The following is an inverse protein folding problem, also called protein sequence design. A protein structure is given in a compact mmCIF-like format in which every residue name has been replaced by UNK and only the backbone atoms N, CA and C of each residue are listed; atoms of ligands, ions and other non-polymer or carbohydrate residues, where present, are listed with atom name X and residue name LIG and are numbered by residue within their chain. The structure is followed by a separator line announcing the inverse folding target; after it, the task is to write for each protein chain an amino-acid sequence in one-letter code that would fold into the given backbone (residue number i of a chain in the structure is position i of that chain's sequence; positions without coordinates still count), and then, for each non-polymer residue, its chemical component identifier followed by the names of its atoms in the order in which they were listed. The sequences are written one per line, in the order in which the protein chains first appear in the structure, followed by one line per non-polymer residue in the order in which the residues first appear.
data_IF_417769295081
#
_entry.id   IF_417769295081
#
_cell.length_a   1.000
_cell.length_b   1.000
_cell.length_c   1.000
_cell.angle_alpha   90.00
_cell.angle_beta   90.00
_cell.angle_gamma   90.00
#
_symmetry.space_group_name_H-M   'P 1'
#
loop_
_entity.id
_entity.type
_entity.pdbx_description
1 polymer ?
#
# COMPACT_ATOMS: atom_id res chain seq x y z
N UNK A 1 15.55 -21.96 17.83
CA UNK A 1 16.33 -23.05 17.52
C UNK A 1 16.50 -22.85 16.06
N UNK A 2 17.79 -23.45 16.20
CA UNK A 2 18.35 -23.08 14.37
C UNK A 2 18.08 -24.56 13.37
N UNK A 3 16.98 -24.56 12.95
CA UNK A 3 16.95 -26.18 12.08
C UNK A 3 18.06 -26.05 10.30
N UNK A 4 18.86 -27.47 10.65
CA UNK A 4 19.53 -27.33 9.44
C UNK A 4 19.13 -27.98 8.68
N UNK A 5 19.49 -28.18 7.13
CA UNK A 5 19.13 -28.21 6.27
C UNK A 5 19.69 -30.30 6.40
N UNK A 6 18.74 -31.62 6.27
CA UNK A 6 18.44 -32.73 6.88
C UNK A 6 18.07 -33.34 8.01
N UNK A 7 17.50 -31.67 9.15
CA UNK A 7 16.54 -32.06 9.77
C UNK A 7 15.28 -32.92 9.80
N UNK A 8 14.81 -33.77 10.11
CA UNK A 8 13.56 -34.43 9.95
C UNK A 8 12.58 -33.72 10.87
N UNK A 9 11.38 -33.07 10.03
CA UNK A 9 10.48 -31.72 10.97
C UNK A 9 9.30 -32.08 10.58
N UNK A 10 8.31 -31.97 11.72
CA UNK A 10 6.77 -31.81 11.52
C UNK A 10 6.13 -30.36 11.33
N UNK A 11 5.32 -30.63 10.07
CA UNK A 11 4.20 -29.21 10.43
C UNK A 11 3.47 -28.98 11.46
N UNK A 12 3.25 -28.06 11.88
CA UNK A 12 1.85 -27.46 11.89
C UNK A 12 1.49 -26.04 11.96
N UNK A 13 0.39 -25.44 12.54
CA UNK A 13 -0.07 -24.37 12.52
C UNK A 13 -0.49 -23.37 10.81
N UNK A 14 -0.90 -24.29 10.20
CA UNK A 14 -1.39 -24.07 8.86
C UNK A 14 -2.51 -23.76 8.89
N UNK A 15 -3.47 -22.49 8.52
CA UNK A 15 -4.41 -22.38 8.58
C UNK A 15 -4.95 -22.55 6.73
N UNK A 16 -4.15 -22.33 5.69
CA UNK A 16 -4.19 -22.49 4.88
C UNK A 16 -4.39 -23.63 3.90
N UNK A 17 -3.85 -24.41 4.34
CA UNK A 17 -3.72 -26.16 3.82
C UNK A 17 -3.60 -27.29 5.34
N UNK A 18 -4.97 -26.86 5.86
CA UNK A 18 -4.90 -27.91 7.64
C UNK A 18 -4.73 -29.39 7.28
N UNK A 19 -5.11 -29.57 5.95
CA UNK A 19 -4.28 -30.95 5.84
C UNK A 19 -2.70 -31.43 5.83
N UNK A 20 -2.03 -30.59 6.09
CA UNK A 20 -0.29 -30.75 5.47
C UNK A 20 0.14 -30.72 7.38
N UNK A 21 -0.56 -30.40 8.37
CA UNK A 21 -0.49 -30.01 9.88
C UNK A 21 -0.48 -31.90 10.25
N UNK A 22 0.86 -31.58 11.01
CA UNK A 22 0.94 -33.27 11.39
C UNK A 22 2.03 -34.61 10.44
N UNK A 23 1.87 -33.51 8.73
CA UNK A 23 3.07 -33.86 7.72
C UNK A 23 4.41 -34.23 8.28
N UNK A 24 5.17 -35.07 8.22
CA UNK A 24 6.22 -35.21 8.40
C UNK A 24 7.80 -35.07 7.40
N UNK A 25 9.00 -34.54 7.37
CA UNK A 25 9.31 -34.42 5.85
C UNK A 25 11.11 -34.19 6.46
N UNK A 26 11.66 -33.82 5.59
CA UNK A 26 13.23 -33.69 5.76
C UNK A 26 13.36 -32.10 5.11
N UNK A 27 14.13 -31.19 5.68
CA UNK A 27 14.02 -29.80 5.25
C UNK A 27 15.55 -30.09 4.58
N UNK A 28 15.02 -29.34 3.65
CA UNK A 28 15.89 -29.56 2.07
C UNK A 28 16.93 -28.56 1.99
N UNK A 29 16.25 -27.53 2.39
CA UNK A 29 17.62 -25.52 2.76
C UNK A 29 16.47 -24.32 2.49
N UNK A 30 17.30 -23.30 2.65
CA UNK A 30 16.19 -22.03 2.60
C UNK A 30 15.80 -21.82 1.85
N UNK A 31 14.81 -21.52 1.51
CA UNK A 31 13.95 -21.33 0.64
C UNK A 31 13.44 -19.72 0.41
N UNK A 32 12.99 -18.97 -0.93
CA UNK A 32 12.71 -17.69 -1.26
C UNK A 32 12.24 -16.95 -0.02
N UNK A 33 12.15 -15.56 0.28
CA UNK A 33 11.29 -14.57 1.07
C UNK A 33 11.71 -15.25 2.47
N UNK A 34 12.81 -16.01 3.28
CA UNK A 34 12.94 -16.15 4.52
C UNK A 34 12.01 -17.49 5.00
N UNK A 35 11.29 -18.32 3.76
CA UNK A 35 10.78 -19.65 4.02
C UNK A 35 11.84 -20.43 4.00
N UNK A 36 11.30 -21.89 4.23
CA UNK A 36 12.53 -23.16 4.06
C UNK A 36 11.16 -24.00 3.19
N UNK A 37 12.16 -24.91 2.81
CA UNK A 37 11.95 -25.93 1.76
C UNK A 37 11.50 -26.83 2.14
N UNK A 38 10.61 -27.63 2.82
CA UNK A 38 10.45 -29.33 3.47
C UNK A 38 9.98 -29.67 2.13
N UNK A 39 11.03 -30.86 2.07
CA UNK A 39 10.08 -32.38 1.15
C UNK A 39 9.58 -33.19 2.28
N UNK A 40 8.21 -33.29 1.95
CA UNK A 40 7.33 -33.91 2.27
C UNK A 40 7.69 -35.64 2.59
N UNK A 41 7.63 -36.36 3.15
CA UNK A 41 6.92 -38.10 3.21
C UNK A 41 6.50 -38.62 1.89
N UNK A 42 5.47 -37.74 1.61
CA UNK A 42 5.05 -38.02 0.31
C UNK A 42 5.11 -37.58 -0.89
N UNK A 43 6.66 -37.13 -0.86
CA UNK A 43 7.11 -36.59 -2.11
C UNK A 43 7.19 -35.19 -2.48
N UNK A 44 6.15 -34.27 -1.69
CA UNK A 44 5.74 -33.25 -2.34
C UNK A 44 6.65 -32.02 -0.79
N UNK A 45 7.39 -31.27 -2.41
CA UNK A 45 8.33 -30.11 -1.79
C UNK A 45 6.77 -28.77 -1.18
N UNK A 46 7.22 -28.68 -0.23
CA UNK A 46 6.54 -26.98 0.08
C UNK A 46 7.65 -26.22 1.36
N UNK A 47 7.39 -24.59 0.70
CA UNK A 47 7.81 -23.60 1.00
C UNK A 47 7.35 -23.25 2.29
N UNK A 48 7.54 -23.52 3.58
CA UNK A 48 6.95 -22.96 4.86
C UNK A 48 7.57 -22.11 5.44
N UNK A 49 6.99 -21.41 6.55
CA UNK A 49 7.83 -20.30 7.35
C UNK A 49 8.80 -21.38 8.76
N UNK A 50 9.50 -21.27 9.39
CA UNK A 50 9.94 -21.80 10.65
C UNK A 50 8.99 -21.91 11.62
N UNK A 51 8.67 -21.01 11.85
CA UNK A 51 7.49 -21.12 12.94
C UNK A 51 6.35 -21.95 13.20
N UNK A 52 6.33 -22.66 11.61
CA UNK A 52 5.23 -23.53 11.43
C UNK A 52 5.62 -25.28 11.34
N UNK A 53 7.14 -25.20 11.75
CA UNK A 53 8.22 -26.08 11.73
C UNK A 53 8.50 -26.54 13.27
N UNK A 54 8.00 -27.94 13.52
CA UNK A 54 8.44 -28.67 15.13
C UNK A 54 9.51 -29.41 14.54
N UNK A 55 10.85 -29.21 15.04
CA UNK A 55 11.90 -30.61 15.02
C UNK A 55 11.37 -31.79 16.04
N UNK A 56 11.89 -32.72 14.96
CA UNK A 56 11.59 -34.21 15.51
C UNK A 56 12.88 -34.43 15.79
N UNK A 57 13.21 -35.06 17.04
CA UNK A 57 14.34 -35.17 17.73
C UNK A 57 14.81 -36.34 16.83
N UNK A 58 15.86 -36.22 16.10
CA UNK A 58 16.38 -37.92 15.17
C UNK A 58 16.81 -39.17 16.05
N UNK A 59 16.26 -39.35 16.69
CA UNK A 59 16.29 -41.29 17.39
C UNK A 59 15.60 -41.24 18.47
N UNK A 60 14.77 -40.68 18.59
CA UNK A 60 13.08 -41.28 19.50
C UNK A 60 12.61 -42.71 19.06
N UNK A 61 13.52 -43.47 18.66
CA UNK A 61 12.26 -44.42 18.59
C UNK A 61 11.96 -45.15 19.38
N UNK A 62 10.54 -44.81 19.71
CA UNK A 62 9.18 -45.47 20.50
C UNK A 62 9.09 -46.87 19.90
N UNK A 63 9.65 -47.79 20.51
CA UNK A 63 9.85 -49.14 19.70
C UNK A 63 8.63 -49.66 20.30
N UNK A 64 7.85 -50.63 20.03
CA UNK A 64 6.76 -51.74 20.82
C UNK A 64 5.70 -51.11 20.69
N UNK A 65 4.53 -51.90 20.43
CA UNK A 65 2.72 -51.88 21.17
C UNK A 65 2.35 -52.41 20.36
N UNK A 66 1.91 -53.11 19.60
CA UNK A 66 0.82 -54.42 19.30
C UNK A 66 0.15 -55.02 20.62
N UNK A 67 -0.88 -54.66 20.49
CA UNK A 67 -2.25 -55.46 21.53
C UNK A 67 -3.47 -54.72 21.88
N UNK A 68 -4.49 -55.48 21.40
CA UNK A 68 -5.98 -55.58 21.97
C UNK A 68 -6.32 -55.23 22.88
N UNK A 69 -7.49 -54.42 22.82
CA UNK A 69 -8.26 -54.78 24.12
C UNK A 69 -8.53 -54.70 25.50
N UNK A 70 -9.54 -53.82 26.12
CA UNK A 70 -10.00 -53.84 26.76
C UNK A 70 -10.36 -52.57 27.73
N UNK A 71 -11.88 -52.45 28.46
CA UNK A 71 -11.58 -50.92 28.24
C UNK A 71 -12.09 -51.09 30.24
N UNK A 72 -11.98 -49.79 30.92
CA UNK A 72 -12.75 -49.95 31.91
C UNK A 72 -11.64 -48.98 33.52
N UNK A 73 -12.61 -48.01 33.99
CA UNK A 73 -12.56 -47.57 34.99
C UNK A 73 -11.27 -47.10 36.09
N UNK A 74 -11.13 -45.69 36.25
CA UNK A 74 -10.81 -45.55 37.50
C UNK A 74 -9.26 -45.12 37.80
N UNK A 75 -9.90 -43.50 38.31
CA UNK A 75 -9.18 -43.00 39.49
C UNK A 75 -7.22 -43.11 39.85
N UNK A 76 -6.91 -41.78 40.40
CA UNK A 76 -5.94 -41.83 41.05
C UNK A 76 -5.22 -40.77 40.56
N UNK A 77 -4.80 -39.89 41.23
CA UNK A 77 -3.68 -38.57 40.91
C UNK A 77 -2.06 -38.97 40.97
N UNK A 78 -0.77 -37.83 40.82
CA UNK A 78 0.06 -38.37 41.20
C UNK A 78 0.75 -36.84 40.80
N UNK A 79 0.82 -35.74 41.25
CA UNK A 79 1.77 -35.03 41.00
C UNK A 79 3.32 -35.04 41.73
N UNK A 80 4.11 -35.05 41.15
CA UNK A 80 5.37 -34.29 41.46
C UNK A 80 6.29 -33.50 40.19
N UNK A 81 6.92 -32.60 40.52
CA UNK A 81 7.34 -31.86 41.61
C UNK A 81 8.51 -30.42 41.13
N UNK A 82 8.19 -29.77 42.11
CA UNK A 82 9.58 -28.36 42.15
C UNK A 82 10.52 -28.64 42.31
N UNK A 83 11.54 -28.59 41.76
CA UNK A 83 12.97 -28.84 41.67
C UNK A 83 13.64 -27.59 40.65
N UNK A 84 14.27 -26.67 40.69
CA UNK A 84 15.34 -26.42 42.14
C UNK A 84 16.89 -27.09 41.00
N UNK A 85 17.08 -25.88 40.68
CA UNK A 85 19.10 -26.93 39.93
C UNK A 85 19.23 -25.52 38.96
N UNK A 86 20.04 -24.45 39.59
CA UNK A 86 21.61 -24.04 39.19
C UNK A 86 21.44 -23.14 38.04
N UNK A 87 20.95 -22.18 37.74
CA UNK A 87 22.29 -21.39 36.52
C UNK A 87 23.79 -21.30 36.59
N UNK A 88 24.45 -22.15 36.15
CA UNK A 88 25.93 -21.68 35.65
C UNK A 88 26.01 -20.45 34.92
N UNK A 89 26.99 -19.56 35.53
CA UNK A 89 27.76 -18.38 34.81
C UNK A 89 28.65 -18.78 33.73
N UNK A 90 28.90 -18.06 32.37
CA UNK A 90 29.76 -18.07 31.29
C UNK A 90 30.08 -16.58 31.62
N UNK A 91 31.34 -16.25 32.07
CA UNK A 91 31.99 -15.31 31.83
C UNK A 91 32.91 -15.93 30.75
N UNK A 92 33.28 -14.60 29.38
CA UNK A 92 34.00 -15.09 28.27
C UNK A 92 34.46 -13.43 27.78
N UNK A 93 35.50 -13.22 28.63
CA UNK A 93 35.77 -11.84 28.29
C UNK A 93 36.28 -11.69 26.50
N UNK A 94 35.55 -10.84 25.74
CA UNK A 94 36.31 -10.17 24.27
C UNK A 94 37.46 -9.44 24.77
N UNK A 95 38.60 -9.52 23.57
CA UNK A 95 40.03 -8.71 24.33
C UNK A 95 39.42 -7.61 23.38
N UNK A 96 39.90 -6.41 23.47
CA UNK A 96 39.98 -5.23 22.96
C UNK A 96 41.00 -5.29 21.66
N UNK A 97 40.56 -4.82 20.32
CA UNK A 97 41.21 -4.36 19.25
C UNK A 97 41.34 -3.02 18.99
N UNK A 98 42.22 -2.31 20.20
CA UNK A 98 43.61 -1.61 19.86
C UNK A 98 43.62 -1.29 18.66
N UNK A 99 43.33 -0.88 17.48
CA UNK A 99 43.57 -0.87 16.28
C UNK A 99 43.35 0.96 16.17
N UNK A 100 44.87 1.78 16.60
CA UNK A 100 44.82 3.08 15.93
C UNK A 100 44.94 3.68 14.56
N UNK A 101 44.08 4.03 14.35
CA UNK A 101 44.04 4.76 12.68
C UNK A 101 45.02 6.06 12.59
N UNK A 102 46.06 6.23 12.17
CA UNK A 102 46.75 7.83 12.31
C UNK A 102 46.20 8.88 11.55
N UNK A 103 46.37 9.74 12.08
CA UNK A 103 45.12 11.03 11.84
C UNK A 103 45.55 11.50 10.31
N UNK A 104 44.20 12.09 10.18
CA UNK A 104 43.45 13.22 9.10
C UNK A 104 43.59 14.48 9.65
N UNK A 105 45.24 14.72 10.23
CA UNK A 105 44.45 16.19 10.39
C UNK A 105 44.55 16.97 9.43
N UNK A 106 43.25 17.33 9.11
CA UNK A 106 42.79 18.40 8.09
C UNK A 106 41.30 19.84 9.20
N UNK A 107 41.81 20.62 9.33
CA UNK A 107 41.20 21.26 10.29
C UNK A 107 40.19 22.16 9.45
N UNK A 108 38.90 21.74 9.56
CA UNK A 108 37.68 21.97 9.36
C UNK A 108 37.34 23.49 10.23
N UNK A 109 37.64 24.83 10.18
CA UNK A 109 36.99 25.71 10.99
C UNK A 109 35.90 25.72 11.33
N UNK A 110 35.39 25.85 12.73
CA UNK A 110 34.21 25.36 13.31
C UNK A 110 33.04 26.12 12.77
N UNK A 111 32.17 25.25 12.81
CA UNK A 111 30.88 25.79 12.83
C UNK A 111 30.41 25.53 14.06
N UNK A 112 30.88 26.41 15.20
CA UNK A 112 30.54 26.45 16.38
C UNK A 112 29.13 27.61 16.98
N UNK A 113 28.01 26.33 15.88
CA UNK A 113 26.77 27.30 15.80
C UNK A 113 26.03 25.92 16.20
N UNK A 114 25.99 25.55 17.98
CA UNK A 114 25.31 24.53 18.28
C UNK A 114 23.81 24.87 17.73
N UNK A 115 23.29 23.76 17.18
CA UNK A 115 21.59 23.57 17.25
C UNK A 115 21.12 24.08 18.35
N UNK A 116 20.61 24.83 18.35
CA UNK A 116 19.01 25.19 19.83
C UNK A 116 18.39 24.02 19.66
N UNK A 117 18.15 23.42 20.60
CA UNK A 117 17.10 22.06 20.69
C UNK A 117 16.28 22.35 19.80
N UNK A 118 15.70 21.82 18.81
CA UNK A 118 14.00 21.29 18.27
C UNK A 118 13.22 21.48 19.41
N UNK A 119 12.18 22.45 19.52
CA UNK A 119 11.29 22.10 20.40
C UNK A 119 10.27 21.87 19.80
N UNK A 120 10.32 20.23 20.49
CA UNK A 120 9.57 19.25 19.95
C UNK A 120 7.64 19.72 20.21
N UNK A 121 7.30 20.60 20.08
CA UNK A 121 6.08 21.35 20.26
C UNK A 121 5.50 21.62 18.89
N UNK A 122 4.41 21.22 18.23
CA UNK A 122 3.71 21.24 17.57
C UNK A 122 3.70 23.10 17.18
N UNK A 123 3.87 23.59 16.18
CA UNK A 123 3.30 25.09 16.49
C UNK A 123 2.75 25.68 16.40
N UNK A 124 2.12 26.48 17.80
CA UNK A 124 0.45 27.28 18.04
C UNK A 124 0.29 27.44 16.46
N UNK A 125 -0.98 27.56 16.60
CA UNK A 125 -2.01 27.93 15.57
C UNK A 125 -1.79 29.13 15.11
N UNK A 126 -1.42 29.87 16.31
CA UNK A 126 -1.30 31.70 15.98
C UNK A 126 -0.16 31.78 15.29
N UNK A 127 0.95 31.08 15.45
CA UNK A 127 2.12 31.40 15.32
C UNK A 127 2.53 30.85 13.32
N UNK A 128 1.30 29.68 13.26
CA UNK A 128 1.02 29.33 11.75
C UNK A 128 0.50 30.23 11.26
N UNK A 129 -0.86 31.21 11.84
CA UNK A 129 -1.73 32.08 11.02
C UNK A 129 -0.47 33.09 11.20
N UNK A 130 0.39 33.56 11.99
CA UNK A 130 1.06 34.65 11.56
C UNK A 130 2.18 34.70 10.72
N UNK A 131 2.74 33.51 10.04
CA UNK A 131 3.27 33.12 9.34
C UNK A 131 2.91 33.34 7.73
N UNK A 132 1.56 32.63 7.65
CA UNK A 132 0.77 32.74 6.83
C UNK A 132 0.42 33.96 6.05
N UNK A 133 0.09 34.87 7.24
CA UNK A 133 -0.33 35.81 6.98
C UNK A 133 1.06 36.97 6.43
N UNK A 134 1.90 36.70 6.73
CA UNK A 134 3.45 37.74 6.45
C UNK A 134 3.96 37.51 4.95
N UNK A 135 3.45 35.92 4.56
CA UNK A 135 4.12 34.84 3.45
C UNK A 135 2.95 35.72 2.21
N UNK A 136 1.41 35.51 2.37
CA UNK A 136 0.62 36.39 1.84
C UNK A 136 0.75 38.16 0.96
N UNK A 137 0.85 38.98 2.62
CA UNK A 137 1.41 40.16 1.70
C UNK A 137 2.32 40.13 1.32
N UNK A 138 3.84 39.67 1.31
CA UNK A 138 5.03 39.13 0.46
C UNK A 138 4.65 39.06 -0.81
N UNK A 139 3.33 37.70 -1.27
CA UNK A 139 3.48 37.35 -2.37
C UNK A 139 1.93 38.38 -3.27
N UNK A 140 1.14 39.08 -2.28
CA UNK A 140 0.93 40.34 -2.94
C UNK A 140 1.41 41.54 -3.10
N UNK A 141 2.46 41.61 -2.28
CA UNK A 141 3.30 42.96 -2.68
C UNK A 141 4.21 42.40 -4.38
N UNK A 142 4.45 41.29 -3.96
CA UNK A 142 5.44 40.80 -5.20
C UNK A 142 4.59 40.78 -6.87
N UNK A 143 3.27 40.70 -6.67
CA UNK A 143 2.28 40.32 -7.77
C UNK A 143 1.55 41.91 -8.11
N UNK A 144 1.75 42.44 -7.73
CA UNK A 144 1.47 43.96 -8.04
C UNK A 144 0.23 44.00 -7.94
N UNK A 145 -0.62 42.86 -7.07
CA UNK A 145 -2.00 42.76 -7.19
C UNK A 145 -2.54 43.79 -5.99
N UNK A 146 -3.24 45.06 -6.38
CA UNK A 146 -3.81 46.22 -5.09
C UNK A 146 -5.24 45.47 -4.78
N UNK A 147 -5.28 45.23 -3.48
CA UNK A 147 -6.82 45.07 -2.78
C UNK A 147 -7.54 45.91 -2.98
N UNK A 148 -8.74 45.15 -3.42
CA UNK A 148 -10.29 46.28 -3.19
C UNK A 148 -10.43 46.76 -2.00
N UNK A 149 -10.45 48.37 -2.01
CA UNK A 149 -11.22 48.85 -0.25
C UNK A 149 -12.36 48.32 -0.16
N UNK A 150 -11.59 47.97 1.20
CA UNK A 150 -12.67 47.17 1.89
C UNK A 150 -12.58 45.98 2.41
N UNK A 151 -11.94 45.39 1.20
CA UNK A 151 -11.63 43.89 2.37
C UNK A 151 -10.43 43.71 2.94
N UNK A 152 -10.29 43.46 4.35
CA UNK A 152 -9.40 43.02 5.34
C UNK A 152 -8.62 41.50 4.75
N UNK A 153 -7.29 41.50 5.38
CA UNK A 153 -6.32 40.94 5.11
C UNK A 153 -7.37 39.19 5.40
N UNK A 154 -7.94 39.67 6.70
CA UNK A 154 -8.28 38.52 7.07
C UNK A 154 -9.32 37.93 6.49
N UNK A 155 -10.49 38.69 5.91
CA UNK A 155 -11.39 38.14 5.32
C UNK A 155 -11.27 37.65 3.97
N UNK A 156 -10.19 37.79 3.32
CA UNK A 156 -9.44 37.32 2.19
C UNK A 156 -8.94 36.33 2.39
N UNK A 157 -8.18 35.44 2.97
CA UNK A 157 -7.69 34.92 3.69
C UNK A 157 -8.08 33.76 4.15
N UNK A 158 -9.33 34.21 4.84
CA UNK A 158 -10.59 33.18 5.21
C UNK A 158 -11.10 32.40 3.56
N UNK A 159 -11.37 33.71 2.96
CA UNK A 159 -11.89 32.86 1.56
C UNK A 159 -11.13 32.42 0.62
N UNK A 160 -9.64 32.13 0.89
CA UNK A 160 -8.73 31.33 -0.22
C UNK A 160 -8.97 30.23 0.70
N UNK A 161 -8.77 30.00 2.14
CA UNK A 161 -8.65 29.15 3.14
C UNK A 161 -10.12 28.02 2.33
N UNK A 162 -11.11 29.03 2.71
CA UNK A 162 -12.63 27.91 1.72
C UNK A 162 -12.51 27.50 0.81
N UNK A 163 -12.02 28.20 -0.44
CA UNK A 163 -11.79 27.86 -1.80
C UNK A 163 -10.93 26.76 -1.94
N UNK A 164 -9.68 26.65 -1.26
CA UNK A 164 -8.41 25.45 -0.83
C UNK A 164 -9.43 24.42 -0.74
N UNK A 165 -10.21 24.83 0.63
CA UNK A 165 -10.34 23.68 1.25
C UNK A 165 -11.73 22.75 0.18
N UNK A 166 -12.77 23.68 -0.28
CA UNK A 166 -13.71 23.19 -1.44
C UNK A 166 -12.62 22.26 -2.29
N UNK A 167 -11.57 22.93 -3.04
CA UNK A 167 -10.91 22.50 -3.74
C UNK A 167 -10.32 21.64 -3.40
N UNK A 168 -9.92 21.31 -2.72
CA UNK A 168 -8.71 19.89 -2.23
C UNK A 168 -10.35 18.83 -1.79
N UNK A 169 -11.64 18.98 -1.17
CA UNK A 169 -12.63 18.13 -1.06
C UNK A 169 -13.34 17.43 -2.31
N UNK A 170 -12.64 18.81 -3.43
CA UNK A 170 -13.32 18.40 -5.19
C UNK A 170 -11.97 17.80 -5.42
N UNK A 171 -10.98 17.56 -5.05
CA UNK A 171 -9.73 16.94 -5.71
C UNK A 171 -10.08 15.38 -5.07
N UNK A 172 -10.02 15.48 -3.45
CA UNK A 172 -10.31 14.24 -2.87
C UNK A 172 -11.39 13.40 -3.80
N UNK A 173 -12.64 14.24 -3.88
CA UNK A 173 -13.81 13.70 -4.29
C UNK A 173 -14.04 12.84 -6.12
N UNK A 174 -12.93 13.20 -6.62
CA UNK A 174 -12.98 13.60 -8.20
C UNK A 174 -11.88 12.95 -8.57
N UNK A 175 -10.66 13.26 -8.10
CA UNK A 175 -9.38 12.13 -8.39
C UNK A 175 -9.25 11.31 -7.83
N UNK A 176 -9.05 10.40 -8.16
CA UNK A 176 -8.86 8.88 -7.62
C UNK A 176 -6.83 9.19 -6.98
N UNK A 177 -7.27 8.61 -5.83
CA UNK A 177 -6.13 8.33 -5.32
C UNK A 177 -4.40 7.69 -5.91
N UNK A 178 -4.91 7.24 -7.09
CA UNK A 178 -3.80 6.38 -8.48
C UNK A 178 -3.65 8.17 -8.95
N UNK A 179 -3.90 8.67 -9.30
CA UNK A 179 -3.82 10.02 -10.26
C UNK A 179 -2.65 11.29 -9.40
N UNK A 180 -3.01 11.10 -7.89
CA UNK A 180 -2.40 12.04 -6.82
C UNK A 180 -0.89 11.26 -6.88
N UNK A 181 -1.10 9.68 -6.72
CA UNK A 181 0.44 8.95 -6.66
C UNK A 181 1.05 9.27 -8.34
N UNK A 182 0.73 9.06 -9.17
CA UNK A 182 1.01 9.32 -10.45
C UNK A 182 1.47 10.81 -10.57
N UNK A 183 0.89 11.67 -10.55
CA UNK A 183 1.34 13.34 -10.41
C UNK A 183 2.42 13.36 -9.19
N UNK A 184 2.48 12.93 -7.93
CA UNK A 184 3.79 12.51 -6.83
C UNK A 184 4.95 12.25 -7.33
N UNK A 185 4.72 11.01 -8.38
CA UNK A 185 6.06 10.60 -8.66
C UNK A 185 6.56 11.50 -10.12
N UNK A 186 5.73 12.04 -10.65
CA UNK A 186 6.29 13.16 -11.74
C UNK A 186 6.64 14.08 -11.21
N UNK A 187 6.17 14.51 -10.51
CA UNK A 187 6.58 15.76 -9.59
C UNK A 187 8.32 15.48 -8.85
N UNK A 188 7.94 14.45 -8.35
CA UNK A 188 8.95 13.61 -7.71
C UNK A 188 10.21 13.63 -8.04
N UNK A 189 10.29 12.65 -9.58
CA UNK A 189 11.01 12.59 -10.78
C UNK A 189 11.65 14.07 -11.27
N UNK A 190 10.83 15.01 -11.50
CA UNK A 190 11.07 16.31 -12.31
C UNK A 190 12.00 16.96 -11.51
N UNK A 191 11.58 17.03 -9.68
CA UNK A 191 12.31 17.76 -9.12
C UNK A 191 13.83 16.90 -8.30
N UNK A 192 13.46 15.90 -8.15
CA UNK A 192 14.82 15.31 -8.03
C UNK A 192 16.18 14.64 -8.92
N UNK A 193 15.33 14.74 -9.47
CA UNK A 193 16.34 13.86 -10.52
C UNK A 193 17.08 15.43 -11.30
N UNK A 194 18.41 15.14 -12.05
CA UNK A 194 19.08 16.20 -13.15
C UNK A 194 18.42 16.16 -14.35
N UNK A 195 18.30 15.03 -14.73
CA UNK A 195 17.81 14.93 -16.08
C UNK A 195 16.13 15.24 -15.84
N UNK A 196 15.53 15.28 -14.95
CA UNK A 196 13.78 15.86 -14.79
C UNK A 196 14.11 17.63 -14.85
N UNK A 197 15.16 18.00 -14.62
CA UNK A 197 15.10 19.43 -14.06
C UNK A 197 15.51 19.62 -15.81
N UNK A 198 16.36 19.32 -16.70
CA UNK A 198 17.14 19.63 -17.76
C UNK A 198 15.50 19.32 -18.40
N UNK A 199 14.95 18.87 -18.74
CA UNK A 199 13.55 18.21 -19.41
C UNK A 199 12.84 19.54 -19.15
N UNK A 200 12.66 19.75 -17.37
CA UNK A 200 11.54 20.47 -17.36
C UNK A 200 12.12 22.31 -18.06
N UNK A 201 13.17 22.31 -17.98
CA UNK A 201 14.05 23.45 -18.48
C UNK A 201 13.58 23.49 -20.35
N UNK A 202 13.66 22.32 -20.61
CA UNK A 202 13.90 22.59 -22.45
C UNK A 202 12.33 22.90 -22.44
N UNK A 203 11.22 21.94 -21.67
CA UNK A 203 9.77 21.71 -22.32
C UNK A 203 9.40 23.53 -21.94
N UNK A 204 9.98 23.84 -20.75
CA UNK A 204 10.12 25.75 -20.59
C UNK A 204 10.57 26.95 -21.48
N UNK A 205 11.34 26.28 -22.02
CA UNK A 205 12.01 27.17 -22.86
C UNK A 205 10.93 27.13 -24.16
N UNK A 206 10.35 25.91 -24.87
CA UNK A 206 9.48 25.20 -25.84
C UNK A 206 8.37 26.30 -26.07
N UNK A 207 8.02 25.95 -24.61
CA UNK A 207 6.29 26.59 -24.31
C UNK A 207 6.84 28.49 -23.93
N UNK A 208 7.68 29.02 -23.70
CA UNK A 208 7.51 30.39 -23.59
C UNK A 208 8.07 30.34 -24.99
N UNK A 209 8.64 29.72 -25.80
CA UNK A 209 8.99 30.36 -27.31
C UNK A 209 7.35 31.00 -27.87
N UNK A 210 6.96 29.85 -27.86
CA UNK A 210 5.57 29.83 -28.05
C UNK A 210 4.38 30.50 -27.89
N UNK A 211 4.40 31.07 -25.95
CA UNK A 211 3.54 32.13 -25.64
C UNK A 211 4.18 33.31 -25.61
N UNK A 212 5.48 33.53 -26.42
CA UNK A 212 6.07 34.88 -26.48
C UNK A 212 6.24 35.66 -24.99
N UNK A 213 6.37 34.70 -23.75
CA UNK A 213 6.43 35.16 -22.45
C UNK A 213 7.00 34.43 -21.78
N UNK A 214 8.49 34.33 -20.64
CA UNK A 214 9.18 33.55 -20.28
C UNK A 214 8.26 32.65 -19.19
N UNK A 215 8.27 31.43 -19.05
CA UNK A 215 7.41 30.85 -18.23
C UNK A 215 8.04 30.34 -17.41
N UNK A 216 7.76 29.96 -15.79
CA UNK A 216 8.69 29.46 -15.18
C UNK A 216 8.58 27.95 -15.16
N UNK A 217 9.99 26.96 -14.45
CA UNK A 217 10.07 25.96 -15.05
C UNK A 217 8.89 24.62 -14.08
N UNK A 218 8.40 25.83 -12.94
CA UNK A 218 7.58 24.96 -11.49
C UNK A 218 6.23 25.01 -12.07
N UNK A 219 5.71 26.50 -13.09
CA UNK A 219 4.64 26.02 -13.71
C UNK A 219 4.18 25.15 -14.53
N UNK A 220 5.20 24.75 -15.78
CA UNK A 220 5.13 24.21 -16.23
C UNK A 220 5.22 22.46 -15.49
N UNK A 221 5.81 22.34 -15.08
CA UNK A 221 5.43 21.19 -14.06
C UNK A 221 3.83 21.10 -13.31
N UNK A 222 3.51 22.16 -12.73
CA UNK A 222 2.55 21.98 -12.18
C UNK A 222 1.05 21.75 -13.51
N UNK A 223 1.35 22.10 -13.91
CA UNK A 223 0.25 21.95 -15.18
C UNK A 223 0.54 20.66 -15.75
N UNK A 224 1.69 20.03 -16.01
CA UNK A 224 2.07 18.46 -16.25
C UNK A 224 1.41 17.79 -15.44
N UNK A 225 1.59 17.92 -14.05
CA UNK A 225 0.80 17.17 -12.98
C UNK A 225 -0.50 17.12 -13.06
N UNK A 226 -1.01 18.41 -13.45
CA UNK A 226 -2.56 18.66 -13.60
C UNK A 226 -3.34 17.62 -15.15
N UNK A 227 -2.50 17.83 -15.81
CA UNK A 227 -2.55 17.22 -16.93
C UNK A 227 -2.73 15.55 -17.29
N UNK A 228 -1.72 14.93 -16.25
CA UNK A 228 -1.64 13.69 -16.08
C UNK A 228 -2.49 12.99 -15.14
N UNK A 229 -2.85 14.12 -14.24
CA UNK A 229 -3.88 13.38 -12.76
C UNK A 229 -5.27 13.66 -14.03
N UNK A 230 -5.64 14.25 -14.76
CA UNK A 230 -6.55 14.25 -15.35
C UNK A 230 -6.59 13.38 -16.54
N UNK A 231 -5.39 12.82 -16.77
CA UNK A 231 -5.51 12.01 -18.31
C UNK A 231 -5.53 10.58 -17.19
N UNK A 232 -4.97 10.25 -16.33
CA UNK A 232 -5.33 9.60 -15.50
C UNK A 232 -6.84 9.16 -14.97
N UNK A 233 -7.78 10.07 -14.35
CA UNK A 233 -8.70 10.34 -14.38
C UNK A 233 -10.08 9.27 -15.83
N UNK A 234 -9.15 10.19 -16.59
CA UNK A 234 -9.91 9.88 -17.71
C UNK A 234 -10.19 8.45 -18.24
N UNK A 235 -8.75 7.82 -17.89
CA UNK A 235 -8.53 6.58 -18.58
C UNK A 235 -8.81 5.51 -17.62
N UNK A 236 -8.97 5.67 -16.14
CA UNK A 236 -9.17 4.58 -14.56
C UNK A 236 -10.91 5.17 -14.88
N UNK A 237 -11.35 5.70 -15.51
CA UNK A 237 -12.98 5.30 -15.97
C UNK A 237 -13.77 6.91 -15.02
N UNK A 238 -13.55 7.83 -15.45
CA UNK A 238 -14.57 9.08 -15.66
C UNK A 238 -16.35 8.46 -15.75
N UNK A 239 -16.31 6.95 -16.12
CA UNK A 239 -17.28 6.01 -15.62
C UNK A 239 -17.45 6.56 -13.95
N UNK A 240 -18.41 7.75 -14.54
CA UNK A 240 -18.56 8.08 -12.70
C UNK A 240 -19.46 6.71 -12.16
N UNK A 241 -18.90 6.83 -10.86
CA UNK A 241 -19.46 6.11 -9.88
C UNK A 241 -21.29 6.77 -9.53
N UNK A 242 -21.82 6.40 -11.09
CA UNK A 242 -22.86 5.41 -10.58
C UNK A 242 -22.38 4.26 -9.80
N UNK A 243 -22.35 4.12 -8.62
CA UNK A 243 -23.26 4.29 -7.53
C UNK A 243 -24.58 4.08 -8.08
N UNK A 244 -24.87 3.23 -9.10
CA UNK A 244 -25.86 1.87 -8.91
C UNK A 244 -25.22 1.40 -7.33
N UNK A 245 -26.24 2.68 -6.58
CA UNK A 245 -25.72 1.62 -4.99
C UNK A 245 -26.26 0.50 -4.97
N UNK A 246 -25.29 0.21 -4.61
CA UNK A 246 -25.25 -1.67 -4.42
C UNK A 246 -26.56 -2.18 -4.14
N UNK A 247 -27.68 -2.82 -4.96
CA UNK A 247 -29.15 -1.93 -5.20
C UNK A 247 -29.04 -2.76 -3.79
N UNK A 248 -29.57 -2.61 -2.89
CA UNK A 248 -30.26 -3.28 -1.53
C UNK A 248 -31.27 -3.56 -2.28
N UNK A 249 -31.79 -4.85 -2.64
CA UNK A 249 -32.86 -5.54 -3.43
C UNK A 249 -34.03 -4.87 -2.01
N UNK A 250 -34.15 -4.51 -0.98
CA UNK A 250 -34.50 -4.15 -0.13
C UNK A 250 -34.87 -2.25 -0.13
N UNK A 251 -33.63 -1.76 -0.48
CA UNK A 251 -33.79 -0.05 -0.72
C UNK A 251 -34.66 0.04 -2.04
N UNK A 252 -34.62 -0.63 -3.61
CA UNK A 252 -35.28 -1.10 -4.79
C UNK A 252 -36.50 -0.97 -4.43
N UNK A 253 -37.27 -2.32 -3.91
CA UNK A 253 -38.29 -2.55 -3.81
C UNK A 253 -38.88 -1.90 -2.60
N UNK A 254 -38.56 -1.12 -1.58
CA UNK A 254 -39.05 0.33 -0.90
C UNK A 254 -39.34 1.45 -2.10
N UNK A 255 -38.39 1.61 -2.86
CA UNK A 255 -38.50 2.46 -3.88
C UNK A 255 -39.32 2.43 -4.84
N UNK A 256 -39.91 1.21 -5.13
CA UNK A 256 -40.84 0.65 -6.31
C UNK A 256 -42.10 0.29 -5.60
N UNK A 257 -42.24 0.32 -4.14
CA UNK A 257 -43.70 0.41 -3.89
C UNK A 257 -44.25 1.85 -3.15
N UNK A 258 -43.51 2.47 -2.86
CA UNK A 258 -44.23 4.13 -2.85
C UNK A 258 -44.25 4.27 -4.02
N UNK A 259 -43.55 4.38 -5.07
CA UNK A 259 -44.23 4.48 -6.54
C UNK A 259 -45.17 4.24 -7.04
N UNK A 260 -45.37 3.05 -6.84
CA UNK A 260 -46.41 1.75 -6.93
C UNK A 260 -47.91 2.93 -6.52
N UNK A 261 -47.81 3.03 -4.86
CA UNK A 261 -48.48 3.92 -4.40
C UNK A 261 -49.13 5.15 -4.86
N UNK A 262 -47.79 6.00 -4.81
CA UNK A 262 -48.40 7.23 -5.61
C UNK A 262 -48.97 6.94 -7.05
N UNK A 263 -48.55 6.14 -7.61
CA UNK A 263 -49.18 5.89 -8.87
C UNK A 263 -50.87 5.99 -8.83
N UNK A 264 -51.35 4.61 -7.68
CA UNK A 264 -52.26 4.41 -7.49
C UNK A 264 -53.23 5.49 -6.74
N UNK A 265 -53.01 6.40 -6.14
CA UNK A 265 -53.21 7.52 -5.51
C UNK A 265 -53.67 8.78 -6.66
N UNK A 266 -52.84 8.71 -7.81
CA UNK A 266 -53.09 9.62 -8.61
C UNK A 266 -54.24 9.37 -9.54
N UNK A 267 -54.70 7.76 -9.46
CA UNK A 267 -55.40 7.08 -10.48
C UNK A 267 -56.59 6.73 -9.97
N UNK A 268 -56.75 7.35 -8.46
CA UNK A 268 -58.22 7.04 -7.99
C UNK A 268 -58.35 5.38 -7.54
N UNK A 269 -57.23 4.89 -7.60
CA UNK A 269 -57.18 3.27 -7.39
C UNK A 269 -57.25 3.05 -6.04
N UNK A 270 -57.84 1.84 -5.20
CA UNK A 270 -57.46 1.87 -3.75
C UNK A 270 -55.68 1.01 -3.64
N UNK A 271 -55.49 1.22 -2.41
CA UNK A 271 -53.83 1.29 -2.53
C UNK A 271 -53.39 -0.78 -3.14
N UNK A 272 -52.80 -1.25 -3.93
CA UNK A 272 -52.31 -2.63 -4.43
C UNK A 272 -51.41 -2.91 -3.51
N UNK A 273 -51.43 -3.94 -3.17
CA UNK A 273 -50.00 -4.34 -2.62
C UNK A 273 -48.86 -4.61 -4.10
N UNK A 274 -47.47 -4.28 -3.75
CA UNK A 274 -46.35 -4.36 -4.32
C UNK A 274 -46.29 -5.43 -5.02
N UNK A 275 -46.07 -5.13 -6.28
CA UNK A 275 -46.22 -6.17 -7.72
C UNK A 275 -44.95 -7.23 -7.62
N UNK A 276 -43.84 -6.97 -6.68
CA UNK A 276 -42.81 -7.73 -6.67
C UNK A 276 -42.17 -7.43 -5.21
N UNK A 277 -42.66 -8.49 -4.36
CA UNK A 277 -42.06 -8.67 -3.15
C UNK A 277 -40.74 -9.47 -3.78
N UNK A 278 -39.36 -9.27 -2.95
CA UNK A 278 -38.14 -9.76 -3.49
C UNK A 278 -38.18 -11.09 -2.49
N UNK A 279 -38.61 -12.33 -2.99
CA UNK A 279 -38.33 -13.66 -2.29
C UNK A 279 -37.43 -13.53 -1.95
N UNK A 280 -36.77 -13.54 -0.47
CA UNK A 280 -35.63 -13.95 0.03
C UNK A 280 -35.25 -15.47 -0.39
N UNK A 281 -34.69 -15.36 -1.44
CA UNK A 281 -34.08 -16.46 -1.68
C UNK A 281 -32.49 -16.51 -0.52
N UNK A 282 -33.06 -17.75 0.70
CA UNK A 282 -31.74 -18.07 1.36
C UNK A 282 -30.60 -18.12 1.43
N UNK A 283 -30.17 -18.39 -0.15
CA UNK A 283 -28.96 -19.33 -0.63
C UNK A 283 -28.53 -17.63 -1.10
N UNK A 284 -28.89 -16.44 -1.72
CA UNK A 284 -28.58 -15.58 -2.27
C UNK A 284 -27.26 -14.64 -1.69
N UNK A 285 -27.02 -14.89 -0.34
CA UNK A 285 -26.22 -14.21 0.69
C UNK A 285 -24.34 -15.11 0.62
N UNK A 286 -24.46 -15.83 -0.36
CA UNK A 286 -23.11 -16.19 -0.32
C UNK A 286 -22.51 -16.34 -1.79
N UNK A 287 -23.84 -15.36 -2.96
CA UNK A 287 -22.34 -15.60 -4.22
C UNK A 287 -22.73 -14.60 -5.16
N UNK A 288 -22.41 -13.04 -4.50
CA UNK A 288 -22.41 -11.96 -4.21
C UNK A 288 -21.06 -10.66 -3.65
N UNK A 289 -19.94 -11.51 -3.56
CA UNK A 289 -18.33 -10.84 -3.87
C UNK A 289 -18.88 -9.60 -4.84
N UNK A 290 -19.95 -8.93 -5.32
CA UNK A 290 -19.63 -8.20 -6.15
C UNK A 290 -17.94 -7.62 -5.98
N UNK A 291 -17.31 -7.53 -7.39
CA UNK A 291 -16.36 -6.97 -7.68
C UNK A 291 -16.76 -5.17 -7.75
N UNK A 292 -16.66 -4.70 -6.71
CA UNK A 292 -17.27 -2.92 -6.85
C UNK A 292 -15.50 -2.79 -6.86
N UNK A 293 -15.41 -1.91 -8.48
CA UNK A 293 -14.59 -1.75 -9.30
C UNK A 293 -13.83 -0.30 -8.62
N UNK A 294 -14.28 -0.20 -7.37
CA UNK A 294 -13.22 0.53 -6.17
C UNK A 294 -11.87 0.10 -6.07
N UNK A 295 -10.91 0.79 -5.70
CA UNK A 295 -9.66 0.40 -5.82
C UNK A 295 -9.34 -0.29 -4.06
N UNK A 296 -9.64 -1.45 -4.30
CA UNK A 296 -10.00 -2.26 -2.69
C UNK A 296 -8.53 -2.93 -2.27
N UNK A 297 -8.34 -3.37 -1.70
CA UNK A 297 -7.18 -4.39 -0.75
C UNK A 297 -6.58 -5.07 -2.04
N UNK A 298 -7.66 -5.62 -3.45
CA UNK A 298 -6.99 -6.35 -4.30
C UNK A 298 -6.34 -5.60 -5.31
N UNK A 299 -6.95 -4.53 -5.81
CA UNK A 299 -5.55 -3.72 -6.51
C UNK A 299 -4.52 -3.56 -6.40
N UNK A 300 -4.35 -3.18 -4.57
CA UNK A 300 -3.37 -2.91 -3.85
C UNK A 300 -2.24 -3.97 -3.75
N UNK A 301 -2.48 -5.12 -4.11
CA UNK A 301 -1.81 -6.26 -4.59
C UNK A 301 -1.05 -6.25 -5.61
N UNK A 302 -2.05 -6.16 -6.62
CA UNK A 302 -1.77 -6.37 -7.66
C UNK A 302 -0.70 -4.74 -8.38
N UNK A 303 -1.11 -3.62 -7.74
CA UNK A 303 0.34 -2.94 -8.04
C UNK A 303 1.66 -2.77 -7.47
N UNK A 304 1.13 -3.73 -5.57
CA UNK A 304 2.41 -4.00 -5.21
C UNK A 304 3.26 -5.14 -5.81
N UNK A 305 2.49 -6.51 -6.58
CA UNK A 305 3.95 -7.23 -7.57
C UNK A 305 3.72 -6.53 -8.49
N UNK A 306 3.38 -5.72 -9.35
CA UNK A 306 4.36 -4.87 -10.48
C UNK A 306 5.23 -4.04 -10.01
N UNK A 307 5.67 -3.40 -9.36
CA UNK A 307 6.39 -2.43 -8.24
C UNK A 307 7.87 -2.76 -8.84
N UNK A 308 8.22 -4.27 -8.02
CA UNK A 308 9.21 -4.90 -8.20
C UNK A 308 9.73 -5.30 -9.91
N UNK A 309 9.02 -5.37 -10.39
CA UNK A 309 9.22 -5.83 -12.17
C UNK A 309 9.59 -4.51 -12.67
N UNK A 310 8.60 -3.09 -12.45
CA UNK A 310 9.42 -1.59 -13.07
C UNK A 310 10.41 -1.49 -12.38
N UNK A 311 10.85 -1.57 -11.15
CA UNK A 311 11.59 -1.41 -10.66
C UNK A 311 13.28 -2.02 -11.27
N UNK A 312 13.01 -3.57 -11.21
CA UNK A 312 13.94 -3.95 -12.47
C UNK A 312 14.24 -3.31 -13.43
N UNK A 313 13.38 -3.27 -14.02
CA UNK A 313 13.38 -2.60 -15.74
C UNK A 313 14.16 -1.73 -15.93
N UNK A 314 14.00 -0.56 -14.76
CA UNK A 314 15.28 0.83 -14.45
C UNK A 314 16.30 0.07 -14.64
N UNK A 315 16.46 -0.63 -13.61
CA UNK A 315 18.06 -1.14 -12.90
C UNK A 315 19.36 -1.02 -13.74
N UNK A 316 20.33 -0.49 -13.22
CA UNK A 316 21.32 -0.59 -14.34
C UNK A 316 22.46 -0.08 -13.02
N UNK A 317 23.46 -0.73 -13.77
CA UNK A 317 25.05 -0.20 -12.55
C UNK A 317 24.80 1.32 -11.68
N UNK A 318 24.61 2.34 -12.64
CA UNK A 318 24.49 3.30 -12.43
C UNK A 318 22.93 4.12 -11.64
N UNK A 319 22.22 2.58 -10.99
CA UNK A 319 21.18 3.09 -10.06
C UNK A 319 20.37 3.06 -11.34
N UNK A 320 18.72 3.52 -10.69
CA UNK A 320 17.51 3.53 -12.06
C UNK A 320 17.75 4.23 -12.93
N UNK A 321 17.34 4.26 -13.89
CA UNK A 321 16.98 4.83 -15.19
C UNK A 321 16.45 4.79 -16.03
N UNK A 322 15.56 5.77 -16.09
CA UNK A 322 14.05 5.59 -17.49
C UNK A 322 14.97 5.17 -19.19
N UNK A 323 15.57 5.47 -19.05
CA UNK A 323 16.04 4.96 -20.63
C UNK A 323 16.34 3.25 -20.43
N UNK A 324 16.88 3.32 -19.44
CA UNK A 324 17.10 1.20 -19.71
C UNK A 324 15.96 1.04 -19.11
N UNK A 325 14.62 1.65 -18.36
CA UNK A 325 13.48 0.46 -18.20
C UNK A 325 12.76 0.93 -19.24
N UNK A 326 13.14 1.73 -20.29
CA UNK A 326 11.87 2.04 -21.87
C UNK A 326 12.73 1.18 -22.66
N UNK A 327 14.20 0.97 -22.82
CA UNK A 327 14.64 -0.20 -23.66
C UNK A 327 14.76 -1.77 -23.23
N UNK A 328 14.61 -1.61 -22.22
CA UNK A 328 14.25 -3.61 -21.32
C UNK A 328 12.95 -3.60 -21.83
N UNK A 329 11.90 -2.38 -21.84
CA UNK A 329 10.36 -2.81 -21.96
C UNK A 329 10.15 -3.12 -23.57
N UNK A 330 10.66 -2.38 -24.28
CA UNK A 330 11.13 -2.51 -26.17
C UNK A 330 11.91 -3.80 -26.13
N UNK A 331 12.88 -4.04 -25.38
CA UNK A 331 12.93 -5.82 -25.91
C UNK A 331 12.61 -6.54 -25.25
N UNK A 332 11.02 -6.72 -25.00
CA UNK A 332 10.77 -7.41 -23.81
C UNK A 332 9.10 -7.00 -24.09
N UNK A 333 8.80 -7.20 -25.23
CA UNK A 333 7.68 -7.05 -25.32
C UNK A 333 6.17 -7.82 -25.20
N UNK A 334 6.52 -8.90 -24.84
CA UNK A 334 5.31 -9.56 -23.75
C UNK A 334 5.22 -9.86 -22.40
N UNK A 335 6.43 -9.59 -22.15
CA UNK A 335 6.32 -9.14 -20.40
C UNK A 335 5.39 -8.05 -20.47
N UNK A 336 5.94 -6.24 -20.93
CA UNK A 336 5.31 -5.27 -21.04
C UNK A 336 3.54 -5.66 -21.25
N UNK A 337 3.07 -6.73 -22.14
CA UNK A 337 1.64 -6.85 -22.47
C UNK A 337 0.87 -7.27 -21.39
N UNK A 338 2.03 -8.49 -20.90
CA UNK A 338 1.25 -9.32 -19.33
C UNK A 338 1.02 -8.07 -18.63
N UNK A 339 2.11 -7.22 -18.38
CA UNK A 339 1.81 -6.17 -17.04
C UNK A 339 0.42 -5.30 -17.68
N UNK A 340 0.50 -4.83 -18.76
CA UNK A 340 -0.59 -3.73 -18.84
C UNK A 340 -2.09 -5.07 -18.50
N UNK A 341 -1.93 -6.07 -19.00
CA UNK A 341 -2.88 -7.24 -18.92
C UNK A 341 -3.54 -7.32 -17.28
N UNK A 342 -2.39 -7.61 -16.79
CA UNK A 342 -2.83 -7.59 -15.14
C UNK A 342 -3.30 -6.20 -14.96
N UNK A 343 -2.76 -5.09 -15.63
CA UNK A 343 -3.50 -3.57 -14.91
C UNK A 343 -5.10 -3.76 -15.46
N UNK A 344 -5.09 -4.19 -16.80
CA UNK A 344 -6.37 -4.06 -17.14
C UNK A 344 -7.80 -4.25 -16.48
N UNK A 345 -7.08 -4.98 -15.68
CA UNK A 345 -8.39 -5.80 -14.76
C UNK A 345 -9.38 -6.35 -15.47
N UNK A 346 -9.23 -6.92 -16.74
CA UNK A 346 -9.75 -8.04 -18.11
C UNK A 346 -9.12 -9.45 -17.42
N UNK A 347 -10.38 -9.99 -16.05
CA UNK A 347 -10.20 -11.48 -16.14
C UNK A 347 -10.73 -12.07 -17.35
N UNK A 348 -9.94 -12.32 -18.35
CA UNK A 348 -10.30 -13.34 -19.63
C UNK A 348 -8.94 -13.57 -19.77
N UNK A 349 -9.19 -15.06 -20.13
CA UNK A 349 -8.51 -16.44 -20.50
C UNK A 349 -7.74 -16.97 -19.02
N UNK A 350 -8.39 -17.63 -18.60
CA UNK A 350 -8.21 -19.04 -17.47
C UNK A 350 -9.73 -19.62 -17.66
#
# INVERSE_FOLDING_TARGET
MQVKSGDRVTVHGLSGRPELNGASGVLVGPGANGRVTVKLDSGIEVSLKSANLGVTPPGGGSGGGSSDNMPGSGGGGGMPGFGGGGMPGFGGGVPGFGGGMPGFGGGMPGFAGGMPGMPGGMPDVEGIAAAARAWLEQTLAASGIRLPPGISLGKLAVGLAVVAALFLYYIRQFVPVTALLAAAVVAGAGTMTQSGRMALEEVSAKVSGAIGRPVRPNLVLGITCLAIGYFCCSMTGGGGVSATPATDPYAVALREAYQQRYDDAIAGLDPRPPKHIPSIDPQAGQRSSSSGGGFGLSSLMRYGMIAPYFYRLGQSPGGWSFPVAFANLKANPGQAMMMLMMLSGGGYFM
#
